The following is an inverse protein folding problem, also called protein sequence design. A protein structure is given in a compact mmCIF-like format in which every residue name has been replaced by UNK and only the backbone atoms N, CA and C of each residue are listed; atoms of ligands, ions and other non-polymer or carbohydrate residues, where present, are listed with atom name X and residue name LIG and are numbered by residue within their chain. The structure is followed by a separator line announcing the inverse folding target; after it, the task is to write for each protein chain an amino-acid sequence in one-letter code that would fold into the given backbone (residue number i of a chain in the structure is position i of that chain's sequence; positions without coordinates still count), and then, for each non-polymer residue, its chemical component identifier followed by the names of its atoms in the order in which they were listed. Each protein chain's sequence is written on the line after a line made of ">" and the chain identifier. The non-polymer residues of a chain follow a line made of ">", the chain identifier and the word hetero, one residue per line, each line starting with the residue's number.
data_IF_411336951138
#
_entry.id   IF_411336951138
#
_cell.length_a   1.000
_cell.length_b   1.000
_cell.length_c   1.000
_cell.angle_alpha   90.00
_cell.angle_beta   90.00
_cell.angle_gamma   90.00
#
_symmetry.space_group_name_H-M   'P 1'
#
loop_
_entity.id
_entity.type
_entity.pdbx_description
1 polymer ?
#
# COMPACT_ATOMS: atom_id res chain seq x y z
N UNK A 1 60.09 28.89 -36.39
CA UNK A 1 60.54 28.09 -36.21
C UNK A 1 59.80 26.76 -35.56
N UNK A 2 59.03 26.38 -35.96
CA UNK A 2 58.57 24.84 -35.44
C UNK A 2 56.79 25.13 -35.24
N UNK A 3 56.34 24.00 -36.34
CA UNK A 3 54.67 23.36 -36.76
C UNK A 3 54.63 22.65 -35.82
N UNK A 4 53.53 21.95 -35.79
CA UNK A 4 52.96 20.59 -35.04
C UNK A 4 51.66 21.33 -33.87
N UNK A 5 50.61 19.93 -33.73
CA UNK A 5 49.78 19.33 -34.71
C UNK A 5 47.95 19.99 -34.52
N UNK A 6 47.38 20.48 -35.24
CA UNK A 6 45.61 20.25 -34.79
C UNK A 6 45.77 18.33 -35.06
N UNK A 7 45.01 17.98 -33.65
CA UNK A 7 44.24 16.50 -33.74
C UNK A 7 42.93 17.25 -33.56
N UNK A 8 42.10 16.88 -34.63
CA UNK A 8 40.78 16.99 -34.38
C UNK A 8 40.01 15.85 -33.03
N UNK A 9 39.73 16.59 -32.09
CA UNK A 9 39.03 15.62 -30.96
C UNK A 9 37.70 15.44 -31.63
N UNK A 10 37.01 13.78 -31.53
CA UNK A 10 35.79 13.90 -32.19
C UNK A 10 34.59 14.76 -31.10
N UNK A 11 34.15 15.04 -31.51
CA UNK A 11 32.43 15.25 -30.94
C UNK A 11 31.80 14.14 -29.76
N UNK A 12 31.71 14.70 -29.03
CA UNK A 12 30.94 13.42 -27.76
C UNK A 12 29.68 12.90 -28.94
N UNK A 13 29.83 12.42 -29.29
CA UNK A 13 27.86 11.98 -29.66
C UNK A 13 27.03 11.94 -28.84
N UNK A 14 25.87 12.95 -28.48
CA UNK A 14 25.49 12.74 -27.42
C UNK A 14 24.25 11.80 -27.78
N UNK A 15 24.84 10.50 -26.77
CA UNK A 15 23.41 9.51 -25.96
C UNK A 15 22.98 10.09 -25.43
N UNK A 16 21.99 10.38 -25.79
CA UNK A 16 20.72 10.44 -25.00
C UNK A 16 20.60 9.17 -24.18
N UNK A 17 21.41 9.30 -22.73
CA UNK A 17 20.91 8.80 -21.02
C UNK A 17 19.29 8.78 -21.53
N UNK A 18 18.52 8.24 -21.87
CA UNK A 18 17.22 8.06 -21.03
C UNK A 18 17.58 7.54 -19.30
N UNK A 19 17.81 8.20 -18.75
CA UNK A 19 17.94 7.72 -17.68
C UNK A 19 16.44 8.02 -16.70
N UNK A 20 16.25 6.64 -16.74
CA UNK A 20 14.61 6.16 -16.32
C UNK A 20 14.86 7.39 -14.35
N UNK A 21 14.14 8.21 -14.90
CA UNK A 21 13.93 9.46 -13.32
C UNK A 21 12.68 8.55 -12.68
N UNK A 22 13.44 8.38 -11.20
CA UNK A 22 11.86 8.34 -10.47
C UNK A 22 11.13 9.58 -10.47
N UNK A 23 9.81 9.52 -10.77
CA UNK A 23 9.06 10.98 -10.82
C UNK A 23 9.60 11.64 -9.28
N UNK A 24 9.72 12.82 -9.61
CA UNK A 24 10.50 13.48 -8.69
C UNK A 24 9.26 13.92 -7.77
N UNK A 25 9.61 14.07 -6.30
CA UNK A 25 8.87 15.17 -5.57
C UNK A 25 8.86 16.64 -5.92
N UNK A 26 7.85 17.02 -6.22
CA UNK A 26 7.74 18.06 -6.67
C UNK A 26 6.42 18.75 -5.98
N UNK A 27 6.06 19.28 -4.94
CA UNK A 27 5.52 20.20 -4.44
C UNK A 27 4.19 21.07 -5.17
N UNK A 28 4.45 21.34 -6.40
CA UNK A 28 4.35 22.11 -7.03
C UNK A 28 3.30 21.50 -7.80
N UNK A 29 3.56 20.09 -8.55
CA UNK A 29 2.99 19.56 -9.13
C UNK A 29 1.46 19.06 -8.30
N UNK A 30 1.57 19.08 -7.00
CA UNK A 30 0.43 18.48 -6.44
C UNK A 30 -1.09 19.63 -6.75
N UNK A 31 -2.35 18.83 -7.02
CA UNK A 31 -3.44 19.20 -7.46
C UNK A 31 -4.12 20.16 -6.16
N UNK A 32 -4.78 20.90 -6.53
CA UNK A 32 -5.59 21.96 -5.21
C UNK A 32 -6.77 21.18 -4.61
N UNK A 33 -6.18 21.78 -2.91
CA UNK A 33 -7.48 20.47 -2.05
C UNK A 33 -6.65 19.31 -1.89
N UNK A 34 -7.45 18.44 -2.06
CA UNK A 34 -7.18 17.11 -1.98
C UNK A 34 -7.22 16.57 -3.61
N UNK A 35 -7.60 17.36 -4.60
CA UNK A 35 -7.81 16.93 -5.79
C UNK A 35 -9.06 15.76 -6.14
N UNK A 36 -9.90 16.30 -5.20
CA UNK A 36 -10.90 14.95 -5.88
C UNK A 36 -11.84 14.97 -6.84
N UNK A 37 -12.13 13.93 -7.49
CA UNK A 37 -12.67 14.18 -8.77
C UNK A 37 -13.97 14.78 -8.63
N UNK A 38 -14.49 15.58 -10.42
CA UNK A 38 -15.67 16.15 -10.31
C UNK A 38 -17.32 15.11 -9.97
N UNK A 39 -18.02 15.34 -9.36
CA UNK A 39 -19.22 14.96 -8.97
C UNK A 39 -18.98 14.13 -7.43
N UNK A 40 -18.12 13.90 -6.73
CA UNK A 40 -17.73 13.41 -5.52
C UNK A 40 -17.66 14.12 -4.52
N UNK A 41 -18.92 14.12 -3.63
CA UNK A 41 -19.68 15.18 -2.75
C UNK A 41 -18.47 15.23 -1.22
N UNK A 42 -16.90 14.88 -1.38
CA UNK A 42 -16.28 14.98 -0.13
C UNK A 42 -15.68 16.06 0.58
N UNK A 43 -16.33 17.42 -0.47
CA UNK A 43 -15.65 18.66 0.37
C UNK A 43 -15.46 18.95 1.65
N UNK A 44 -17.11 18.51 2.25
CA UNK A 44 -17.46 18.82 3.48
C UNK A 44 -16.13 17.52 4.43
N UNK A 45 -16.18 16.29 3.94
CA UNK A 45 -15.24 15.72 4.99
C UNK A 45 -13.53 16.19 4.70
N UNK A 46 -13.27 16.56 3.63
CA UNK A 46 -11.77 17.01 3.57
C UNK A 46 -11.83 18.87 4.14
N UNK A 47 -13.07 19.52 4.46
CA UNK A 47 -13.01 20.67 5.26
C UNK A 47 -12.59 20.38 7.01
N UNK A 48 -13.28 19.00 7.17
CA UNK A 48 -13.46 18.13 8.60
C UNK A 48 -11.78 18.28 8.70
N UNK A 49 -11.38 17.39 7.85
CA UNK A 49 -10.18 16.50 7.70
C UNK A 49 -8.81 17.69 7.88
N UNK A 50 -9.03 19.36 7.33
CA UNK A 50 -8.44 20.42 7.38
C UNK A 50 -8.49 20.82 8.80
N UNK A 51 -9.43 20.81 9.52
CA UNK A 51 -9.95 21.68 10.33
C UNK A 51 -9.77 20.85 12.21
N UNK A 52 -9.36 19.25 11.93
CA UNK A 52 -8.57 18.87 12.56
C UNK A 52 -7.57 18.24 12.82
N UNK A 53 -6.34 19.18 11.94
CA UNK A 53 -5.13 19.32 11.85
C UNK A 53 -4.56 21.03 12.05
N UNK A 54 -4.54 21.34 13.05
CA UNK A 54 -4.38 22.72 13.27
C UNK A 54 -3.01 22.93 13.46
N UNK A 55 -2.62 24.07 12.68
CA UNK A 55 -1.33 24.55 11.95
C UNK A 55 -0.09 24.11 13.01
N UNK A 56 0.03 24.28 14.37
CA UNK A 56 0.45 24.19 15.31
C UNK A 56 1.09 22.79 15.21
N UNK A 57 0.33 22.04 15.32
CA UNK A 57 0.84 20.38 15.25
C UNK A 57 1.01 19.86 13.74
N UNK A 58 1.14 20.43 12.61
CA UNK A 58 1.60 20.56 11.60
C UNK A 58 2.89 20.31 11.32
N UNK A 59 2.94 22.33 12.17
CA UNK A 59 4.87 22.21 11.96
C UNK A 59 5.40 21.14 13.11
N UNK A 60 5.10 20.76 13.98
CA UNK A 60 5.62 19.80 15.12
C UNK A 60 6.01 18.40 14.55
N UNK A 61 4.81 18.19 13.86
CA UNK A 61 5.21 16.88 12.83
C UNK A 61 6.06 16.70 12.19
N UNK A 62 5.96 17.96 10.99
CA UNK A 62 6.94 18.29 10.44
C UNK A 62 8.53 18.35 10.55
N UNK A 63 8.43 19.09 11.56
CA UNK A 63 10.08 19.42 12.77
C UNK A 63 10.75 17.89 13.00
N UNK A 64 9.64 16.99 13.63
CA UNK A 64 9.95 16.14 14.36
C UNK A 64 10.19 14.70 13.05
N UNK A 65 9.69 14.88 11.92
CA UNK A 65 9.42 13.68 10.54
C UNK A 65 10.71 14.08 9.80
N UNK A 66 11.14 15.86 9.72
CA UNK A 66 12.44 16.11 9.26
C UNK A 66 13.46 15.87 10.08
N UNK A 67 13.33 15.63 11.57
CA UNK A 67 14.91 15.28 12.63
C UNK A 67 15.04 13.90 12.40
N UNK A 68 13.83 12.93 12.82
CA UNK A 68 13.74 11.50 11.88
C UNK A 68 14.65 11.29 10.76
N UNK A 69 14.25 12.12 9.83
CA UNK A 69 14.59 11.72 8.36
C UNK A 69 15.21 12.81 7.59
N UNK A 70 16.49 13.39 7.67
CA UNK A 70 17.34 14.65 7.72
C UNK A 70 17.66 14.82 6.46
N UNK A 71 17.36 13.88 5.86
CA UNK A 71 17.57 13.60 3.66
C UNK A 71 16.32 13.72 3.18
N UNK A 72 14.98 13.93 4.25
CA UNK A 72 13.79 14.31 3.42
C UNK A 72 14.00 15.71 2.94
N UNK A 73 13.50 15.57 2.16
CA UNK A 73 13.12 17.44 1.29
C UNK A 73 12.09 17.45 1.62
N UNK A 74 11.91 19.01 1.67
CA UNK A 74 9.85 19.71 1.85
C UNK A 74 9.22 19.48 0.74
N UNK A 75 9.50 19.19 -0.41
CA UNK A 75 8.79 18.70 -1.39
C UNK A 75 8.52 17.08 -0.94
N UNK A 76 9.55 16.10 -0.85
CA UNK A 76 9.32 14.85 -0.31
C UNK A 76 8.25 15.18 0.83
N UNK A 77 8.06 15.52 1.55
CA UNK A 77 7.16 15.55 2.54
C UNK A 77 5.94 16.30 2.63
N UNK A 78 5.79 17.49 1.81
CA UNK A 78 4.61 17.99 1.57
C UNK A 78 3.76 16.87 0.35
N UNK A 79 4.20 16.16 -0.78
CA UNK A 79 4.01 14.82 -1.21
C UNK A 79 3.45 14.10 -0.20
N UNK A 80 4.25 13.06 0.49
CA UNK A 80 4.04 12.48 1.29
C UNK A 80 2.90 12.47 2.29
N UNK A 81 2.59 13.79 2.64
CA UNK A 81 1.63 14.01 3.65
C UNK A 81 0.10 14.53 3.05
N UNK A 82 0.75 14.70 1.74
CA UNK A 82 -0.41 14.85 0.81
C UNK A 82 -1.02 13.70 0.47
N UNK A 83 -0.58 12.61 0.46
CA UNK A 83 -1.04 10.94 0.52
C UNK A 83 -1.73 10.90 1.79
N UNK A 84 -0.88 11.30 2.58
CA UNK A 84 -1.68 10.66 4.22
C UNK A 84 -2.93 10.69 4.67
N UNK A 85 -3.11 12.50 3.90
CA UNK A 85 -4.31 13.12 3.94
C UNK A 85 -5.41 12.09 3.35
N UNK A 86 -5.20 12.08 1.96
CA UNK A 86 -5.65 10.75 0.98
C UNK A 86 -6.49 10.22 1.76
N UNK A 87 -5.18 8.86 2.40
CA UNK A 87 -5.45 8.24 2.95
C UNK A 87 -6.32 7.78 4.01
N UNK A 88 -6.16 9.14 5.07
CA UNK A 88 -7.86 9.45 5.62
C UNK A 88 -8.70 9.65 5.38
N UNK A 89 -9.03 10.59 4.44
CA UNK A 89 -10.21 10.16 3.52
C UNK A 89 -10.89 8.78 3.16
N UNK A 90 -9.95 7.94 2.72
CA UNK A 90 -10.15 6.41 2.51
C UNK A 90 -10.87 5.78 3.69
N UNK A 91 -10.04 5.45 4.73
CA UNK A 91 -10.51 5.66 5.81
C UNK A 91 -11.89 5.73 6.58
N UNK A 92 -12.08 6.66 6.05
CA UNK A 92 -13.82 7.38 6.77
C UNK A 92 -14.58 6.72 5.67
N UNK A 93 -14.10 6.01 4.19
CA UNK A 93 -15.25 5.66 3.32
C UNK A 93 -14.88 3.61 3.36
N UNK A 94 -13.63 3.19 3.66
CA UNK A 94 -13.55 1.91 3.16
C UNK A 94 -14.00 1.28 4.77
N UNK A 95 -14.29 -0.21 4.89
CA UNK A 95 -14.36 -0.66 5.93
C UNK A 95 -12.81 -0.83 6.31
N UNK A 96 -12.08 -1.19 6.00
CA UNK A 96 -10.38 -1.54 5.74
C UNK A 96 -9.72 -0.97 5.20
N UNK A 97 -9.04 -0.40 5.36
CA UNK A 97 -7.67 0.27 4.46
C UNK A 97 -6.47 0.04 5.13
N UNK A 98 -5.74 -0.86 4.74
CA UNK A 98 -4.32 -1.26 5.04
C UNK A 98 -3.43 -0.05 4.65
N UNK A 99 -1.99 -0.08 5.18
CA UNK A 99 -1.01 1.00 4.87
C UNK A 99 -0.39 0.50 3.69
N UNK A 100 -0.16 0.57 2.70
CA UNK A 100 0.24 -0.02 1.57
C UNK A 100 1.83 0.96 0.92
N UNK A 101 2.13 2.24 1.78
CA UNK A 101 3.23 2.51 1.63
C UNK A 101 3.97 3.01 3.00
N UNK A 102 4.91 2.11 2.91
CA UNK A 102 5.86 2.46 4.14
C UNK A 102 6.63 4.31 4.02
N UNK A 103 6.60 4.73 2.75
CA UNK A 103 7.33 5.97 2.84
C UNK A 103 6.14 7.02 3.89
N UNK A 104 4.87 6.46 3.62
CA UNK A 104 3.87 7.53 4.23
C UNK A 104 3.40 6.90 5.40
N UNK A 105 3.43 5.79 5.31
CA UNK A 105 3.63 5.38 7.15
C UNK A 105 4.48 5.79 8.47
N UNK A 106 5.68 6.24 7.85
CA UNK A 106 6.90 6.66 8.25
C UNK A 106 6.28 7.91 8.85
N UNK A 107 5.16 8.62 8.12
CA UNK A 107 4.73 10.00 8.60
C UNK A 107 4.16 9.92 9.36
N UNK A 108 3.37 9.13 9.32
CA UNK A 108 1.78 8.28 10.37
C UNK A 108 2.39 8.36 11.59
N UNK A 109 3.47 7.28 11.80
CA UNK A 109 4.13 7.20 13.26
C UNK A 109 4.63 8.39 13.66
N UNK A 110 5.54 9.02 12.87
CA UNK A 110 5.72 10.32 13.37
C UNK A 110 4.29 11.34 14.08
N UNK A 111 3.06 10.84 13.57
CA UNK A 111 1.39 11.84 13.78
C UNK A 111 1.56 11.36 15.64
N UNK A 112 1.57 9.87 15.44
CA UNK A 112 0.91 8.94 16.38
C UNK A 112 1.86 9.11 18.01
N UNK A 113 3.19 10.08 17.75
CA UNK A 113 3.84 10.29 18.72
C UNK A 113 3.23 11.54 19.54
N UNK A 114 2.32 12.20 18.92
CA UNK A 114 1.80 13.17 19.32
C UNK A 114 0.35 12.64 19.65
N UNK A 115 0.67 11.63 20.92
CA UNK A 115 -0.99 10.85 21.59
C UNK A 115 -2.11 12.25 21.92
N UNK A 116 -2.04 12.94 22.04
CA UNK A 116 -3.32 13.85 22.53
C UNK A 116 -3.87 14.56 21.91
N UNK A 117 -2.88 15.22 20.74
CA UNK A 117 -3.38 15.33 19.59
C UNK A 117 -3.66 14.96 18.35
N UNK A 118 -3.40 13.27 18.15
CA UNK A 118 -3.85 12.43 17.31
C UNK A 118 -5.33 11.76 17.69
N UNK A 119 -5.53 11.65 19.19
CA UNK A 119 -6.39 11.76 19.42
C UNK A 119 -7.69 12.43 19.20
N UNK A 120 -6.99 13.97 19.56
CA UNK A 120 -8.32 14.73 19.23
C UNK A 120 -8.41 14.84 18.09
N UNK A 121 -6.98 15.05 16.95
CA UNK A 121 -7.53 14.41 15.39
C UNK A 121 -8.50 13.60 15.34
N UNK A 122 -8.52 12.54 15.91
CA UNK A 122 -9.20 11.66 15.40
C UNK A 122 -10.78 10.99 15.69
N UNK A 123 -10.93 11.70 16.92
CA UNK A 123 -12.52 12.19 16.97
C UNK A 123 -13.21 13.39 16.38
N UNK A 124 -12.16 14.45 16.13
CA UNK A 124 -13.05 15.25 15.49
C UNK A 124 -13.17 14.99 13.89
N UNK A 125 -11.95 14.27 13.14
CA UNK A 125 -12.49 13.91 12.05
C UNK A 125 -13.24 12.87 12.36
N UNK A 126 -12.97 11.30 12.11
CA UNK A 126 -13.52 10.54 11.62
C UNK A 126 -14.60 9.96 13.48
N UNK A 127 -14.64 10.51 14.56
CA UNK A 127 -15.68 10.50 15.81
C UNK A 127 -14.53 9.21 16.29
N UNK A 128 -13.96 9.11 16.78
CA UNK A 128 -13.05 8.28 17.25
C UNK A 128 -11.52 7.97 16.78
N UNK A 129 -10.39 7.33 17.40
CA UNK A 129 -9.64 7.08 17.10
C UNK A 129 -8.99 6.31 15.56
N UNK A 130 -8.58 6.39 14.22
CA UNK A 130 -8.40 5.63 13.52
C UNK A 130 -7.18 5.16 13.99
N UNK A 131 -7.29 3.70 13.94
CA UNK A 131 -6.44 2.53 14.90
C UNK A 131 -6.08 2.53 13.41
N UNK A 132 -4.56 2.58 14.05
CA UNK A 132 -2.95 1.92 13.07
C UNK A 132 -2.85 0.73 14.18
N UNK A 133 -2.43 -0.25 12.96
CA UNK A 133 -1.99 -1.34 13.30
C UNK A 133 -0.88 -1.17 12.40
N UNK A 134 0.65 -1.54 13.11
CA UNK A 134 2.02 -1.48 12.64
C UNK A 134 1.71 -3.20 12.11
N UNK A 135 1.92 -3.67 10.90
CA UNK A 135 2.20 -5.04 10.83
C UNK A 135 3.82 -4.87 10.35
N UNK A 136 4.28 -5.84 11.47
CA UNK A 136 5.89 -5.92 11.28
C UNK A 136 6.67 -6.79 10.48
N UNK A 137 5.37 -7.56 9.39
CA UNK A 137 5.86 -7.92 8.35
C UNK A 137 5.05 -7.74 7.14
N UNK A 138 5.42 -6.82 5.68
CA UNK A 138 4.08 -6.50 5.01
C UNK A 138 3.55 -7.93 4.72
N UNK A 139 1.91 -7.99 4.90
CA UNK A 139 1.26 -9.22 4.54
C UNK A 139 1.05 -8.75 3.05
N UNK A 140 1.28 -9.19 2.18
CA UNK A 140 0.72 -9.27 0.80
C UNK A 140 -0.63 -9.69 0.76
N UNK A 141 -1.58 -8.65 0.82
CA UNK A 141 -2.85 -8.43 0.49
C UNK A 141 -2.85 -7.70 -1.04
N UNK A 142 -2.61 -8.76 -1.93
CA UNK A 142 -2.90 -7.75 -3.99
C UNK A 142 -4.28 -8.06 -3.97
N UNK A 143 -5.37 -8.22 -3.63
CA UNK A 143 -6.75 -8.08 -3.99
C UNK A 143 -6.84 -6.56 -3.12
N UNK A 144 -6.80 -6.29 -1.61
CA UNK A 144 -7.21 -5.47 -1.25
C UNK A 144 -6.34 -3.96 -1.56
N UNK A 145 -5.56 -4.27 -1.93
CA UNK A 145 -4.70 -3.45 -2.84
C UNK A 145 -5.07 -3.18 -4.04
N UNK A 146 -5.53 -4.20 -4.85
CA UNK A 146 -6.06 -3.71 -6.16
C UNK A 146 -7.85 -2.96 -5.76
N UNK A 147 -8.34 -3.17 -4.96
CA UNK A 147 -9.09 -2.65 -4.41
C UNK A 147 -9.20 -1.03 -3.55
N UNK A 148 -7.75 -0.86 -2.88
CA UNK A 148 -7.25 0.93 -2.93
C UNK A 148 -7.23 1.32 -4.30
N UNK A 149 -6.33 0.35 -5.05
CA UNK A 149 -6.57 1.35 -6.04
C UNK A 149 -7.47 1.84 -6.92
N UNK A 150 -8.59 0.66 -6.93
CA UNK A 150 -9.63 1.20 -7.65
C UNK A 150 -10.36 2.35 -7.23
N UNK A 151 -10.51 1.86 -5.46
CA UNK A 151 -11.62 3.15 -4.88
C UNK A 151 -10.53 4.45 -4.92
N UNK A 152 -9.33 4.79 -5.29
CA UNK A 152 -8.25 6.02 -4.96
C UNK A 152 -8.52 6.34 -6.68
N UNK A 153 -8.19 6.35 -7.56
CA UNK A 153 -8.84 6.05 -8.92
C UNK A 153 -10.00 6.79 -9.07
N UNK A 154 -11.00 6.56 -8.27
CA UNK A 154 -12.49 7.14 -8.27
C UNK A 154 -12.77 8.31 -7.70
N UNK A 155 -11.93 8.61 -6.65
CA UNK A 155 -11.91 9.53 -5.61
C UNK A 155 -10.84 11.33 -6.24
N UNK A 156 -9.60 10.42 -6.63
CA UNK A 156 -8.86 11.05 -6.94
C UNK A 156 -8.44 11.50 -8.56
N UNK A 157 -8.21 12.98 -8.48
CA UNK A 157 -7.00 13.26 -9.50
C UNK A 157 -5.65 12.95 -9.12
N UNK A 158 -5.25 12.49 -9.99
CA UNK A 158 -3.27 11.95 -10.30
C UNK A 158 -2.67 13.22 -10.19
N UNK A 159 -1.99 13.45 -8.87
CA UNK A 159 -0.52 13.55 -9.15
C UNK A 159 0.98 12.70 -9.81
N UNK A 160 1.87 13.21 -10.23
CA UNK A 160 2.54 12.36 -10.70
C UNK A 160 3.51 11.91 -9.63
N UNK A 161 3.74 12.82 -8.10
CA UNK A 161 4.05 11.94 -6.76
C UNK A 161 3.81 11.05 -6.37
N UNK A 162 2.33 10.77 -6.71
CA UNK A 162 0.93 9.32 -5.87
C UNK A 162 1.66 8.64 -6.68
N UNK A 163 2.06 8.17 -7.67
CA UNK A 163 2.44 6.80 -8.09
C UNK A 163 4.09 6.48 -7.29
N UNK A 164 4.59 7.47 -6.89
CA UNK A 164 6.08 7.17 -6.50
C UNK A 164 5.27 6.69 -4.92
N UNK A 165 4.87 7.65 -3.92
CA UNK A 165 4.45 7.66 -2.60
C UNK A 165 3.64 6.51 -1.96
N UNK A 166 2.78 5.65 -3.41
CA UNK A 166 1.77 4.57 -2.99
C UNK A 166 2.97 3.27 -3.84
N UNK A 167 3.71 3.62 -4.23
CA UNK A 167 5.10 2.66 -4.84
C UNK A 167 4.08 1.97 -6.07
N UNK A 168 3.81 2.41 -7.14
CA UNK A 168 2.94 2.02 -8.43
C UNK A 168 1.32 2.06 -8.17
N UNK A 169 0.93 2.06 -9.19
CA UNK A 169 -0.80 1.07 -8.94
C UNK A 169 -1.35 0.18 -10.31
N UNK A 170 -2.37 0.05 -9.44
CA UNK A 170 -2.77 -1.41 -10.28
C UNK A 170 -1.83 -2.41 -11.05
N UNK A 171 -1.17 -2.83 -10.10
CA UNK A 171 -0.16 -4.13 -10.22
C UNK A 171 -0.58 -5.20 -9.54
N UNK A 172 -2.22 -5.17 -9.05
CA UNK A 172 -2.37 -6.85 -9.36
C UNK A 172 -3.95 -6.44 -9.51
N UNK A 173 -4.62 -7.78 -10.07
CA UNK A 173 -5.72 -8.01 -10.00
C UNK A 173 -6.69 -7.63 -9.06
N UNK A 174 -8.18 -7.52 -9.43
CA UNK A 174 -8.95 -7.63 -8.58
C UNK A 174 -9.41 -9.40 -7.90
N UNK A 175 -10.10 -9.62 -7.24
CA UNK A 175 -9.54 -11.32 -6.71
C UNK A 175 -10.86 -11.58 -7.40
N UNK A 176 -10.90 -12.59 -7.79
CA UNK A 176 -12.35 -13.19 -8.69
C UNK A 176 -14.06 -13.25 -7.79
N UNK A 177 -13.69 -13.00 -6.07
CA UNK A 177 -14.85 -13.22 -5.41
C UNK A 177 -15.65 -11.98 -5.35
N UNK A 178 -14.32 -10.64 -5.29
CA UNK A 178 -14.48 -9.66 -5.61
C UNK A 178 -15.91 -9.12 -7.06
N UNK A 179 -14.98 -9.89 -8.24
CA UNK A 179 -15.35 -9.35 -9.11
C UNK A 179 -16.62 -10.08 -9.43
N UNK A 180 -16.87 -11.43 -9.23
CA UNK A 180 -18.41 -11.70 -9.18
C UNK A 180 -19.32 -11.27 -8.60
N UNK A 181 -19.13 -10.79 -7.21
CA UNK A 181 -19.85 -10.33 -6.50
C UNK A 181 -20.51 -8.85 -7.16
N UNK A 182 -19.91 -8.04 -7.52
CA UNK A 182 -20.02 -6.64 -8.63
C UNK A 182 -20.50 -7.19 -9.82
N UNK A 183 -20.38 -8.27 -10.61
CA UNK A 183 -21.21 -8.80 -11.72
C UNK A 183 -22.88 -8.98 -11.11
N UNK A 184 -22.71 -9.77 -10.09
CA UNK A 184 -24.29 -9.72 -9.60
C UNK A 184 -25.48 -8.98 -9.30
N UNK A 185 -24.32 -7.96 -8.75
CA UNK A 185 -24.32 -6.40 -8.48
C UNK A 185 -25.31 -5.78 -7.24
N UNK A 186 -25.52 -6.56 -6.14
CA UNK A 186 -26.37 -6.34 -5.03
C UNK A 186 -25.68 -5.17 -3.82
N UNK A 187 -26.08 -4.09 -4.70
CA UNK A 187 -25.47 -2.62 -4.11
C UNK A 187 -25.77 -2.91 -2.72
N UNK A 188 -26.19 -3.40 -1.46
CA UNK A 188 -26.31 -3.33 -0.58
C UNK A 188 -25.45 -4.59 0.35
N UNK A 189 -25.31 -5.64 -0.22
CA UNK A 189 -24.43 -6.26 0.47
C UNK A 189 -22.88 -6.16 -0.23
N UNK A 190 -22.57 -5.59 -1.28
CA UNK A 190 -21.41 -4.37 -1.81
C UNK A 190 -21.01 -3.44 -0.59
N UNK A 191 -22.10 -3.44 -0.43
CA UNK A 191 -21.61 -1.65 0.43
C UNK A 191 -21.38 -2.11 1.62
N UNK A 192 -22.10 -3.35 2.02
CA UNK A 192 -21.88 -3.72 3.95
C UNK A 192 -20.32 -4.22 4.13
N UNK A 193 -20.19 -5.21 2.81
CA UNK A 193 -18.83 -6.07 2.99
C UNK A 193 -17.40 -5.06 3.13
N UNK A 194 -17.67 -3.66 2.17
CA UNK A 194 -16.52 -3.39 1.35
C UNK A 194 -15.97 -1.61 2.08
N UNK A 195 -17.40 -1.16 2.45
CA UNK A 195 -17.31 0.41 2.90
C UNK A 195 -18.11 0.59 4.34
N UNK A 196 -17.71 1.78 4.85
CA UNK A 196 -17.52 1.91 6.00
C UNK A 196 -19.27 2.38 6.51
N UNK A 197 -20.07 1.50 6.85
CA UNK A 197 -21.42 1.93 6.86
C UNK A 197 -21.54 2.76 8.16
N UNK A 198 -21.06 2.47 9.27
CA UNK A 198 -21.22 3.26 10.20
C UNK A 198 -20.37 4.58 10.00
N UNK A 199 -19.61 4.96 9.55
CA UNK A 199 -19.06 6.46 8.92
C UNK A 199 -20.58 6.68 7.94
N UNK A 200 -20.91 5.84 6.71
CA UNK A 200 -22.17 6.92 6.20
C UNK A 200 -23.09 6.62 7.12
N UNK A 201 -23.59 6.10 7.77
CA UNK A 201 -24.62 6.36 8.89
C UNK A 201 -24.60 7.87 9.39
N UNK A 202 -23.03 8.23 10.23
CA UNK A 202 -22.93 9.37 10.36
C UNK A 202 -22.79 10.70 9.43
N UNK A 203 -21.97 10.56 8.30
CA UNK A 203 -22.05 11.34 7.58
C UNK A 203 -22.73 11.15 6.01
N UNK A 204 -23.85 12.04 5.63
CA UNK A 204 -24.18 11.72 4.31
C UNK A 204 -23.23 12.02 3.57
N UNK A 205 -23.00 12.83 2.99
CA UNK A 205 -21.56 13.33 2.22
C UNK A 205 -20.70 11.71 1.54
N UNK A 206 -20.69 10.85 2.75
CA UNK A 206 -20.02 9.49 3.23
C UNK A 206 -21.02 8.42 2.37
N UNK A 207 -22.22 8.38 2.72
CA UNK A 207 -23.26 7.93 1.77
C UNK A 207 -23.20 7.67 0.52
N UNK A 208 -23.66 9.00 -0.13
CA UNK A 208 -23.52 9.49 -1.36
C UNK A 208 -22.60 8.91 -1.79
N UNK A 209 -21.08 9.23 -1.58
CA UNK A 209 -19.85 8.79 -2.18
C UNK A 209 -19.91 7.30 -2.37
N UNK A 210 -20.15 6.35 -1.38
CA UNK A 210 -20.56 4.85 -1.31
C UNK A 210 -21.21 4.21 -2.29
N UNK A 211 -22.62 5.10 -2.73
CA UNK A 211 -23.40 4.68 -3.92
C UNK A 211 -23.22 5.45 -4.88
N UNK A 212 -22.35 6.20 -4.95
CA UNK A 212 -21.50 6.57 -6.34
C UNK A 212 -20.33 5.26 -6.63
N UNK A 213 -20.05 5.03 -5.92
CA UNK A 213 -18.47 3.79 -5.71
C UNK A 213 -19.43 2.64 -6.55
N UNK A 214 -20.24 2.23 -5.55
CA UNK A 214 -20.92 0.85 -6.02
C UNK A 214 -21.46 0.77 -6.81
N UNK A 215 -22.48 1.75 -7.46
CA UNK A 215 -22.95 2.15 -8.14
C UNK A 215 -21.84 2.07 -9.45
N UNK A 216 -20.84 2.49 -9.87
CA UNK A 216 -19.96 2.42 -10.84
C UNK A 216 -19.05 0.81 -10.70
N UNK A 217 -18.39 0.46 -10.03
CA UNK A 217 -17.89 -0.44 -9.23
C UNK A 217 -18.87 -1.77 -10.55
N UNK A 218 -20.73 -1.98 -10.10
CA UNK A 218 -21.24 -2.96 -10.87
C UNK A 218 -21.76 -2.58 -11.86
N UNK A 219 -21.04 -1.27 -12.34
CA UNK A 219 -21.65 -0.88 -13.94
C UNK A 219 -20.07 -1.17 -14.65
N UNK A 220 -18.72 -1.04 -14.31
CA UNK A 220 -17.69 -1.48 -14.91
C UNK A 220 -17.62 -2.75 -15.02
N UNK A 221 -17.85 -3.89 -13.57
CA UNK A 221 -17.50 -5.21 -14.01
C UNK A 221 -18.57 -5.91 -14.56
N UNK A 222 -19.96 -5.45 -14.89
CA UNK A 222 -21.22 -5.90 -15.84
C UNK A 222 -20.49 -5.71 -17.24
N UNK A 223 -20.20 -4.40 -17.59
CA UNK A 223 -19.56 -3.81 -18.82
C UNK A 223 -18.41 -4.68 -19.39
N UNK A 224 -17.37 -5.06 -18.63
CA UNK A 224 -16.40 -5.70 -19.07
C UNK A 224 -16.59 -7.14 -19.46
N UNK A 225 -17.57 -7.49 -18.28
CA UNK A 225 -17.71 -8.91 -18.50
C UNK A 225 -18.81 -8.83 -19.46
N UNK A 226 -19.77 -8.10 -20.24
CA UNK A 226 -20.06 -8.07 -21.84
C UNK A 226 -19.61 -7.87 -22.86
N UNK A 227 -17.85 -7.19 -22.63
CA UNK A 227 -17.70 -6.92 -23.84
C UNK A 227 -16.67 -7.76 -24.26
N UNK A 228 -15.88 -7.91 -25.23
CA UNK A 228 -15.52 -8.69 -25.88
C UNK A 228 -13.87 -8.77 -25.76
N UNK A 229 -13.60 -6.97 -26.39
CA UNK A 229 -12.15 -7.02 -26.30
C UNK A 229 -12.57 -5.41 -25.66
N UNK A 230 -11.01 -4.95 -24.80
CA UNK A 230 -11.08 -3.65 -23.60
C UNK A 230 -11.60 -2.29 -25.04
N UNK A 231 -11.16 -2.04 -25.92
CA UNK A 231 -11.48 -1.40 -27.20
C UNK A 231 -12.73 -1.02 -27.08
N UNK A 232 -13.87 -2.31 -27.25
CA UNK A 232 -15.02 -2.40 -26.77
C UNK A 232 -15.48 -1.88 -25.58
N UNK A 233 -14.96 -1.66 -24.63
CA UNK A 233 -15.75 -1.23 -23.10
C UNK A 233 -15.70 0.38 -23.46
N UNK A 234 -14.65 1.08 -24.58
CA UNK A 234 -15.29 2.45 -24.34
C UNK A 234 -14.64 3.31 -23.47
N UNK A 235 -13.93 2.78 -22.82
CA UNK A 235 -13.31 3.57 -21.72
C UNK A 235 -12.24 4.22 -22.84
N UNK A 236 -11.83 5.49 -22.63
CA UNK A 236 -11.12 6.17 -23.23
C UNK A 236 -10.28 6.83 -22.41
N UNK A 237 -8.71 7.00 -23.13
CA UNK A 237 -7.51 7.71 -22.83
C UNK A 237 -8.22 8.97 -23.02
N UNK A 238 -7.99 10.01 -21.98
CA UNK A 238 -8.33 10.99 -22.28
C UNK A 238 -6.87 11.54 -22.69
N UNK A 239 -7.41 12.84 -23.83
CA UNK A 239 -6.20 13.34 -24.57
C UNK A 239 -5.26 13.90 -23.74
N UNK A 240 -6.31 14.86 -22.70
CA UNK A 240 -5.65 16.17 -22.12
C UNK A 240 -4.56 15.18 -20.54
N UNK A 241 -4.96 14.00 -20.39
CA UNK A 241 -4.41 13.16 -19.38
C UNK A 241 -4.22 11.99 -19.61
N UNK A 242 -3.35 11.59 -20.43
CA UNK A 242 -2.64 10.41 -21.12
C UNK A 242 -2.56 9.64 -19.88
N UNK A 243 -3.26 8.03 -19.83
CA UNK A 243 -3.38 7.91 -18.17
C UNK A 243 -3.82 7.58 -17.49
N UNK A 244 -5.10 8.28 -17.99
CA UNK A 244 -6.15 8.53 -16.86
C UNK A 244 -6.33 7.30 -15.48
N UNK A 245 -6.57 7.67 -14.34
CA UNK A 245 -6.62 6.53 -13.76
C UNK A 245 -7.67 6.02 -13.69
N UNK A 246 -8.59 6.78 -13.97
CA UNK A 246 -10.07 6.11 -14.29
C UNK A 246 -10.03 5.27 -15.15
N UNK A 247 -9.36 5.71 -16.45
CA UNK A 247 -9.31 4.79 -17.51
C UNK A 247 -8.41 3.17 -16.79
N UNK A 248 -7.03 3.38 -16.10
CA UNK A 248 -6.52 2.27 -15.36
C UNK A 248 -7.31 1.76 -14.79
N UNK A 249 -7.96 2.25 -14.31
CA UNK A 249 -8.79 1.19 -13.32
C UNK A 249 -10.15 0.59 -14.10
N UNK A 250 -10.33 1.14 -14.84
CA UNK A 250 -11.44 0.23 -15.70
C UNK A 250 -10.82 -0.78 -16.59
N UNK A 251 -9.37 -0.79 -17.10
CA UNK A 251 -8.66 -1.32 -17.76
C UNK A 251 -8.62 -3.13 -16.61
N UNK A 252 -7.99 -2.62 -15.19
CA UNK A 252 -7.89 -3.24 -14.19
C UNK A 252 -9.26 -4.15 -14.25
N UNK A 253 -9.83 -3.53 -14.04
CA UNK A 253 -11.70 -4.16 -13.75
C UNK A 253 -11.58 -5.51 -14.91
N UNK A 254 -11.79 -4.81 -16.31
CA UNK A 254 -11.61 -5.89 -17.37
C UNK A 254 -10.77 -6.92 -17.42
N UNK A 255 -9.53 -6.88 -17.63
CA UNK A 255 -8.64 -8.09 -17.08
C UNK A 255 -8.37 -8.68 -15.70
N UNK A 256 -8.79 -8.02 -14.60
CA UNK A 256 -9.16 -9.21 -13.46
C UNK A 256 -10.47 -9.90 -13.78
N UNK A 257 -11.41 -9.68 -14.75
CA UNK A 257 -12.55 -10.40 -15.05
C UNK A 257 -12.01 -11.43 -16.30
N UNK A 258 -11.63 -10.93 -17.22
CA UNK A 258 -11.25 -11.89 -18.40
C UNK A 258 -10.34 -12.43 -18.75
N UNK A 259 -9.04 -12.41 -17.55
CA UNK A 259 -7.42 -12.35 -17.77
C UNK A 259 -6.63 -12.63 -16.56
N UNK A 260 -7.50 -13.15 -15.38
CA UNK A 260 -6.57 -12.79 -14.06
C UNK A 260 -5.23 -13.40 -13.77
N UNK A 261 -5.26 -14.53 -15.01
CA UNK A 261 -3.38 -15.15 -15.04
C UNK A 261 -2.93 -14.29 -15.82
N UNK A 262 -3.03 -13.54 -16.87
CA UNK A 262 -2.80 -13.03 -17.89
C UNK A 262 -2.39 -11.19 -17.54
N UNK A 263 -3.12 -10.97 -16.39
CA UNK A 263 -3.20 -9.36 -16.03
C UNK A 263 -2.31 -8.82 -15.97
N UNK A 264 -1.00 -8.97 -15.75
CA UNK A 264 0.14 -7.91 -15.28
C UNK A 264 0.91 -8.09 -16.88
N UNK A 265 0.45 -8.92 -17.85
CA UNK A 265 1.08 -8.83 -19.35
C UNK A 265 0.30 -7.80 -19.95
N UNK A 266 -1.54 -7.95 -20.30
CA UNK A 266 -2.49 -7.11 -20.26
C UNK A 266 -2.04 -5.85 -20.06
N UNK A 267 -2.07 -5.77 -18.65
CA UNK A 267 -2.02 -4.26 -17.95
C UNK A 267 -0.74 -3.59 -18.44
N UNK A 268 0.29 -4.14 -18.82
CA UNK A 268 1.64 -3.66 -18.76
C UNK A 268 1.67 -3.41 -20.40
N UNK A 269 0.81 -3.78 -21.40
CA UNK A 269 0.46 -3.14 -22.90
C UNK A 269 -0.11 -1.63 -22.86
N UNK A 270 -0.89 -1.64 -21.47
CA UNK A 270 -1.82 -0.04 -21.27
C UNK A 270 -0.55 0.82 -20.88
N UNK A 271 -0.23 0.29 -19.59
CA UNK A 271 0.51 1.12 -18.75
C UNK A 271 1.72 0.28 -18.37
N UNK A 272 2.98 0.69 -19.67
CA UNK A 272 4.06 -0.21 -19.35
C UNK A 272 4.85 0.32 -18.06
N UNK A 273 5.26 -0.51 -17.01
CA UNK A 273 5.78 -0.40 -16.08
C UNK A 273 7.69 0.17 -16.13
N UNK A 274 8.04 1.15 -15.94
CA UNK A 274 9.15 1.61 -16.24
C UNK A 274 10.48 1.46 -15.30
N UNK A 275 9.89 -0.40 -14.55
CA UNK A 275 10.79 0.10 -13.06
C UNK A 275 10.87 -1.55 -13.26
N UNK A 276 11.72 -2.46 -13.67
CA UNK A 276 12.12 -3.49 -13.07
C UNK A 276 12.74 -4.27 -11.60
N UNK A 277 12.96 -3.29 -11.21
CA UNK A 277 13.88 -3.12 -10.00
C UNK A 277 12.51 -3.30 -8.56
N UNK A 278 11.50 -2.98 -8.60
CA UNK A 278 10.65 -3.45 -7.37
C UNK A 278 10.27 -4.83 -7.28
N UNK A 279 10.26 -5.76 -8.52
CA UNK A 279 9.89 -7.33 -8.82
C UNK A 279 10.95 -7.96 -7.88
N UNK A 280 12.41 -7.11 -7.79
CA UNK A 280 13.60 -7.98 -7.03
C UNK A 280 13.34 -7.96 -5.57
N UNK A 281 13.32 -6.13 -5.51
CA UNK A 281 13.08 -5.83 -3.65
C UNK A 281 12.16 -6.92 -2.80
N UNK A 282 10.94 -7.65 -3.63
CA UNK A 282 9.95 -8.10 -2.86
C UNK A 282 10.60 -9.19 -2.77
N UNK A 283 11.64 -10.04 -3.31
CA UNK A 283 12.28 -11.08 -3.06
C UNK A 283 13.75 -11.05 -2.16
N UNK A 284 14.30 -9.95 -2.33
CA UNK A 284 15.57 -10.02 -1.63
C UNK A 284 15.85 -9.13 -0.29
N UNK A 285 14.81 -8.64 0.33
CA UNK A 285 15.04 -8.47 1.87
C UNK A 285 14.90 -9.05 2.59
N UNK A 286 16.26 -10.36 2.25
CA UNK A 286 16.24 -11.04 3.60
C UNK A 286 18.02 -10.80 3.75
N UNK A 287 18.32 -10.13 4.19
CA UNK A 287 19.57 -9.77 4.64
C UNK A 287 19.94 -9.54 6.29
N UNK A 288 19.87 -9.97 6.96
CA UNK A 288 20.22 -9.75 8.68
C UNK A 288 21.25 -9.44 8.82
N UNK A 289 21.32 -7.72 8.84
CA UNK A 289 22.75 -7.33 9.57
C UNK A 289 22.72 -7.66 10.98
N UNK A 290 23.53 -8.74 11.43
CA UNK A 290 23.88 -9.10 12.64
C UNK A 290 25.07 -7.86 12.87
N UNK A 291 25.49 -7.47 13.98
CA UNK A 291 26.40 -7.07 14.68
C UNK A 291 26.41 -7.35 15.80
N UNK A 292 27.86 -7.77 16.01
CA UNK A 292 28.10 -8.40 17.06
C UNK A 292 29.61 -8.35 17.33
N UNK A 293 30.04 -7.57 18.20
CA UNK A 293 31.51 -7.49 18.06
C UNK A 293 32.77 -8.28 19.34
N UNK A 294 34.04 -8.65 18.79
CA UNK A 294 34.45 -9.13 19.37
C UNK A 294 35.87 -9.83 18.96
N UNK A 295 37.23 -8.84 19.30
CA UNK A 295 38.21 -9.56 18.54
C UNK A 295 38.76 -10.27 19.24
N UNK A 296 39.79 -11.27 18.64
CA UNK A 296 41.77 -11.35 19.06
C UNK A 296 42.10 -11.89 17.43
N UNK A 297 43.33 -11.48 17.58
CA UNK A 297 44.41 -11.86 16.29
C UNK A 297 44.86 -13.52 16.52
N UNK A 298 45.32 -13.91 15.38
CA UNK A 298 46.88 -14.34 15.59
C UNK A 298 46.65 -16.05 14.66
N UNK A 299 47.22 -16.05 13.20
CA UNK A 299 48.40 -17.23 12.74
C UNK A 299 47.28 -18.77 13.46
N UNK A 300 48.30 -19.68 11.98
CA UNK A 300 48.38 -21.01 11.72
C UNK A 300 48.42 -21.78 10.71
N UNK A 301 49.42 -21.90 10.21
CA UNK A 301 48.89 -22.99 9.14
C UNK A 301 49.08 -24.06 8.98
N UNK A 302 48.60 -24.18 7.60
CA UNK A 302 48.63 -25.80 7.01
C UNK A 302 47.96 -27.20 7.25
N UNK A 303 46.66 -27.52 6.39
CA UNK A 303 47.45 -28.82 5.98
C UNK A 303 46.79 -29.90 6.45
N UNK A 304 46.71 -30.62 5.66
CA UNK A 304 46.39 -32.27 6.33
C UNK A 304 44.98 -33.72 5.52
N UNK A 305 45.25 -33.95 4.31
CA UNK A 305 44.23 -35.02 4.17
C UNK A 305 44.07 -36.19 4.44
N UNK A 306 42.73 -36.85 4.71
CA UNK A 306 43.21 -38.59 4.79
C UNK A 306 41.86 -39.12 5.72
N UNK A 307 41.14 -40.20 5.41
CA UNK A 307 40.82 -40.80 6.26
C UNK A 307 39.42 -41.57 6.48
N UNK A 308 39.33 -42.49 6.18
CA UNK A 308 37.60 -43.34 5.48
C UNK A 308 36.95 -43.91 7.17
N UNK A 309 35.85 -44.47 7.19
CA UNK A 309 35.52 -45.41 7.77
C UNK A 309 34.21 -45.14 8.92
N UNK A 310 32.84 -45.41 8.45
CA UNK A 310 32.19 -46.84 7.92
C UNK A 310 31.59 -47.07 9.17
N UNK A 311 30.41 -47.10 8.84
CA UNK A 311 29.42 -47.82 10.00
C UNK A 311 27.60 -46.54 9.86
N UNK A 312 26.61 -47.08 8.91
CA UNK A 312 25.88 -48.54 9.48
C UNK A 312 25.19 -48.65 10.06
N UNK A 313 24.00 -48.32 10.27
CA UNK A 313 22.32 -49.07 10.00
C UNK A 313 21.28 -47.72 10.24
N UNK A 314 20.14 -48.16 9.44
CA UNK A 314 18.73 -47.91 9.85
C UNK A 314 18.28 -49.04 10.11
N UNK A 315 16.93 -48.15 11.35
CA UNK A 315 16.11 -48.97 11.62
C UNK A 315 15.57 -48.13 12.76
N UNK A 316 14.26 -47.68 11.99
CA UNK A 316 12.74 -47.14 12.44
C UNK A 316 12.44 -47.55 13.92
N UNK A 317 11.79 -46.38 15.03
CA UNK A 317 10.91 -46.70 15.83
C UNK A 317 9.83 -45.96 15.88
N UNK A 318 8.23 -46.25 15.41
CA UNK A 318 7.20 -46.12 15.72
C UNK A 318 6.85 -46.80 17.16
N UNK A 319 6.18 -45.78 18.12
CA UNK A 319 5.34 -46.99 18.80
C UNK A 319 4.48 -46.08 19.59
N UNK A 320 3.55 -45.71 19.56
CA UNK A 320 1.66 -44.81 20.19
C UNK A 320 1.31 -46.10 21.51
N UNK A 321 0.58 -45.81 22.31
CA UNK A 321 -0.14 -46.54 23.42
C UNK A 321 0.71 -46.12 24.41
N UNK A 322 -0.25 -45.81 25.86
CA UNK A 322 -1.89 -45.55 26.00
C UNK A 322 -1.81 -45.18 27.41
N UNK A 323 -3.22 -44.60 27.58
CA UNK A 323 -3.64 -43.94 28.58
C UNK A 323 -4.01 -44.48 29.99
N UNK A 324 -4.28 -43.70 31.39
CA UNK A 324 -5.00 -44.60 32.41
C UNK A 324 -4.81 -43.87 33.49
N UNK A 325 -5.40 -42.78 33.81
CA UNK A 325 -6.32 -43.29 35.46
C UNK A 325 -5.42 -42.50 36.68
N UNK A 326 -6.56 -41.10 37.05
CA UNK A 326 -6.77 -41.17 38.33
C UNK A 326 -6.05 -40.85 39.57
N UNK A 327 -6.23 -40.03 40.28
CA UNK A 327 -6.24 -39.81 41.69
C UNK A 327 -6.87 -38.69 42.40
N UNK A 328 -7.81 -38.81 43.13
CA UNK A 328 -8.85 -37.90 43.66
C UNK A 328 -8.62 -38.23 45.60
N UNK A 329 -8.19 -37.27 46.12
CA UNK A 329 -8.25 -37.65 47.85
C UNK A 329 -7.63 -36.17 48.26
N UNK A 330 -8.51 -35.79 48.92
CA UNK A 330 -8.44 -34.62 50.08
C UNK A 330 -9.25 -33.24 50.47
N UNK A 331 -10.19 -33.87 51.40
CA UNK A 331 -10.96 -33.40 51.85
C UNK A 331 -11.20 -32.08 52.68
N UNK A 332 -12.15 -31.51 53.18
CA UNK A 332 -12.64 -30.65 54.29
C UNK A 332 -12.18 -29.50 54.76
N UNK A 333 -12.02 -28.33 55.55
CA UNK A 333 -13.55 -28.35 55.87
C UNK A 333 -13.54 -26.65 56.43
N UNK A 334 -15.09 -26.04 56.28
CA UNK A 334 -15.12 -24.91 57.32
C UNK A 334 -15.42 -23.70 57.23
N UNK A 335 -17.09 -24.11 57.41
CA UNK A 335 -18.03 -22.66 57.44
C UNK A 335 -18.17 -21.40 57.87
N UNK A 336 -19.24 -20.33 57.55
CA UNK A 336 -19.56 -19.64 58.25
C UNK A 336 -19.39 -18.19 58.10
N UNK A 337 -20.26 -17.47 57.58
CA UNK A 337 -21.69 -16.47 57.76
C UNK A 337 -21.54 -15.80 58.93
N UNK A 338 -21.55 -14.39 59.27
CA UNK A 338 -22.60 -13.82 58.44
C UNK A 338 -22.41 -12.09 58.54
N UNK A 339 -22.88 -11.08 57.92
CA UNK A 339 -24.54 -10.66 58.09
C UNK A 339 -25.00 -9.41 57.52
#
# INVERSE_FOLDING_TARGET
>A
MFRFLFRKSPKPTKRHRFGNSKAAYRASDLPQGLGLIDDIPLEPVVARLHQSLPPDYVERLHYRVKTANPAMTDDEFACKWFELKRFFLMNIILKRTPMFSSEIDDIWHEMLMFTREYQRFGDQFAGGVIHHSPEREPKQMPGERAWFDWVYAHLFTFAPSSARCWNGFFRNPLDTERTDLLRVGNEAEIAERWFDMEQAKRYPEVAETIQILVAQAIHEARHAASSRDFEDTGWRNPVSTPNSMVYLAGAMMFFSITDNNGYNQSMNTIFPESNPDVQRQQESNCSTSGCGSSGSDSNGDQGGSTGDTGSGSSCSSGSSCSSGSSCSSGSSCGSGCSS
#
